data_IF_588247986879
#
_entry.id   IF_588247986879
#
_cell.length_a   1.000
_cell.length_b   1.000
_cell.length_c   1.000
_cell.angle_alpha   90.00
_cell.angle_beta   90.00
_cell.angle_gamma   90.00
#
_symmetry.space_group_name_H-M   'P 1'
#
loop_
_entity.id
_entity.type
_entity.pdbx_description
1 polymer ?
#
# COMPACT_ATOMS: atom_id res chain seq x y z
N UNK A 1 -6.28 -9.95 -3.20
CA UNK A 1 -5.30 -11.23 -3.59
C UNK A 1 -7.35 -12.32 -4.31
N UNK A 2 -7.95 -11.26 -4.65
CA UNK A 2 -9.03 -11.85 -5.61
C UNK A 2 -8.68 -11.48 -6.75
N UNK A 3 -10.12 -12.07 -7.60
CA UNK A 3 -10.15 -11.89 -9.13
C UNK A 3 -10.24 -10.58 -9.24
N UNK A 4 -9.62 -9.85 -10.25
CA UNK A 4 -9.86 -8.49 -10.70
C UNK A 4 -11.15 -8.09 -11.76
N UNK A 5 -11.65 -7.28 -11.35
CA UNK A 5 -13.06 -7.03 -12.22
C UNK A 5 -14.55 -7.20 -12.05
N UNK A 6 -14.31 -7.77 -10.24
CA UNK A 6 -15.33 -7.74 -9.37
C UNK A 6 -15.20 -6.92 -7.88
N UNK A 7 -16.23 -6.31 -7.77
CA UNK A 7 -16.32 -5.88 -6.07
C UNK A 7 -17.58 -6.12 -5.42
N UNK A 8 -17.94 -5.76 -4.08
CA UNK A 8 -19.07 -5.58 -3.62
C UNK A 8 -19.15 -4.56 -2.52
N UNK A 9 -20.55 -4.06 -2.48
CA UNK A 9 -21.03 -3.17 -1.87
C UNK A 9 -21.76 -3.36 -1.33
N UNK A 10 -21.76 -2.76 0.20
CA UNK A 10 -22.68 -2.92 1.43
C UNK A 10 -23.25 -2.05 1.96
N UNK A 11 -24.97 -1.94 1.76
CA UNK A 11 -25.84 -1.08 1.84
C UNK A 11 -26.60 -1.16 3.48
N UNK A 12 -26.46 -0.50 4.42
CA UNK A 12 -27.34 -0.35 5.33
C UNK A 12 -28.71 -0.39 4.99
N UNK A 13 -29.42 -1.54 5.98
CA UNK A 13 -30.60 -1.58 5.61
C UNK A 13 -31.82 0.07 5.67
N UNK A 14 -32.34 0.79 4.96
CA UNK A 14 -32.70 1.67 4.96
C UNK A 14 -32.03 3.26 4.60
N UNK A 15 -31.11 2.84 4.02
CA UNK A 15 -30.27 3.84 3.04
C UNK A 15 -30.51 3.64 1.71
N UNK A 16 -31.00 4.86 1.60
CA UNK A 16 -31.51 4.86 -0.51
C UNK A 16 -30.35 5.24 -1.16
N UNK A 17 -29.82 4.59 -2.11
CA UNK A 17 -29.01 4.84 -2.71
C UNK A 17 -29.58 4.74 -4.48
N UNK A 18 -28.75 6.18 -5.01
CA UNK A 18 -29.47 6.33 -6.45
C UNK A 18 -28.73 5.29 -7.16
N UNK A 19 -29.42 4.94 -8.09
CA UNK A 19 -28.31 4.35 -9.68
C UNK A 19 -27.27 5.29 -10.23
N UNK A 20 -26.32 5.41 -10.47
CA UNK A 20 -26.03 6.13 -11.78
C UNK A 20 -25.71 5.57 -12.83
N UNK A 21 -26.10 4.35 -12.99
CA UNK A 21 -25.92 3.90 -14.70
C UNK A 21 -27.59 3.59 -14.70
N UNK A 22 -28.09 3.18 -16.02
CA UNK A 22 -29.53 3.35 -16.43
C UNK A 22 -29.35 2.04 -16.92
N UNK A 23 -30.60 1.05 -16.60
CA UNK A 23 -30.48 -0.68 -17.53
C UNK A 23 -31.08 -1.48 -16.73
N UNK A 24 -31.14 -2.65 -17.04
CA UNK A 24 -31.68 -4.57 -16.31
C UNK A 24 -31.94 -4.03 -15.05
N UNK A 25 -32.87 -4.83 -14.36
CA UNK A 25 -33.02 -4.81 -13.42
C UNK A 25 -32.46 -5.35 -12.08
N UNK A 26 -30.94 -5.76 -12.53
CA UNK A 26 -29.68 -6.72 -12.15
C UNK A 26 -29.60 -5.53 -10.22
N UNK A 27 -28.75 -6.56 -9.71
CA UNK A 27 -29.00 -6.27 -8.44
C UNK A 27 -29.52 -5.46 -7.39
N UNK A 28 -30.78 -5.91 -7.38
CA UNK A 28 -31.92 -4.58 -6.90
C UNK A 28 -32.07 -3.43 -7.60
N UNK A 29 -31.82 -3.55 -8.63
CA UNK A 29 -31.92 -2.01 -9.42
C UNK A 29 -30.91 -1.40 -9.17
N UNK A 30 -29.46 -1.75 -8.12
CA UNK A 30 -28.64 -0.91 -8.57
C UNK A 30 -27.59 -0.89 -9.42
N UNK A 31 -27.70 -1.96 -10.26
CA UNK A 31 -26.56 -1.87 -11.01
C UNK A 31 -26.99 -3.01 -11.75
N UNK A 32 -27.23 -2.38 -13.52
CA UNK A 32 -27.44 -3.31 -14.42
C UNK A 32 -26.53 -3.90 -15.18
N UNK A 33 -27.03 -4.86 -16.14
CA UNK A 33 -25.51 -5.51 -16.68
C UNK A 33 -25.72 -7.24 -16.19
N UNK A 34 -25.18 -8.08 -17.22
CA UNK A 34 -25.49 -9.72 -16.64
C UNK A 34 -24.29 -9.81 -15.49
N UNK A 35 -24.39 -10.66 -14.86
CA UNK A 35 -24.05 -10.82 -13.58
C UNK A 35 -22.23 -11.21 -13.95
N UNK A 36 -21.62 -11.23 -13.44
CA UNK A 36 -19.73 -11.93 -13.45
C UNK A 36 -20.39 -13.13 -12.74
N UNK A 37 -20.75 -13.97 -13.13
CA UNK A 37 -20.74 -15.31 -12.09
C UNK A 37 -19.06 -15.90 -11.28
N UNK A 38 -18.42 -16.03 -12.48
CA UNK A 38 -16.94 -16.66 -12.53
C UNK A 38 -16.30 -15.66 -11.68
N UNK A 39 -16.60 -14.03 -11.40
CA UNK A 39 -15.87 -13.24 -10.90
C UNK A 39 -16.50 -13.38 -9.34
N UNK A 40 -17.78 -13.18 -9.45
CA UNK A 40 -18.37 -13.58 -7.97
C UNK A 40 -18.08 -14.37 -7.03
N UNK A 41 -18.09 -15.94 -7.66
CA UNK A 41 -17.44 -17.11 -7.13
C UNK A 41 -15.98 -17.00 -6.67
N UNK A 42 -15.26 -16.71 -7.62
CA UNK A 42 -13.91 -16.26 -7.10
C UNK A 42 -13.48 -15.17 -5.94
N UNK A 43 -14.42 -14.16 -6.03
CA UNK A 43 -14.43 -13.13 -4.88
C UNK A 43 -15.09 -13.72 -3.94
N UNK A 44 -15.96 -14.29 -3.58
CA UNK A 44 -16.60 -14.93 -2.31
C UNK A 44 -15.39 -16.29 -1.84
N UNK A 45 -15.05 -16.86 -2.53
CA UNK A 45 -13.43 -17.58 -2.14
C UNK A 45 -12.69 -16.96 -1.50
N UNK A 46 -12.09 -15.73 -2.22
CA UNK A 46 -11.44 -14.48 -1.75
C UNK A 46 -11.40 -14.12 -0.46
N UNK A 47 -12.84 -13.86 -0.30
CA UNK A 47 -13.37 -13.10 1.41
C UNK A 47 -13.11 -14.03 1.94
N UNK A 48 -13.58 -15.48 1.85
CA UNK A 48 -14.28 -16.13 2.81
C UNK A 48 -12.46 -16.70 3.27
N UNK A 49 -11.19 -16.99 2.27
CA UNK A 49 -9.81 -17.19 2.65
C UNK A 49 -9.30 -16.16 3.59
N UNK A 50 -9.47 -14.75 3.31
CA UNK A 50 -8.84 -13.71 4.01
C UNK A 50 -9.67 -13.51 5.47
N UNK A 51 -10.94 -13.44 5.72
CA UNK A 51 -11.61 -13.60 6.54
C UNK A 51 -11.24 -14.92 7.81
N UNK A 52 -11.55 -16.15 7.26
CA UNK A 52 -10.22 -17.04 7.76
C UNK A 52 -8.96 -16.93 8.48
N UNK A 53 -7.96 -16.32 8.13
CA UNK A 53 -6.70 -16.15 8.20
C UNK A 53 -6.34 -14.82 8.77
N UNK A 54 -7.50 -14.02 8.32
CA UNK A 54 -6.94 -12.11 8.96
C UNK A 54 -6.10 -12.12 10.38
N UNK A 55 -6.33 -12.73 11.07
CA UNK A 55 -5.43 -12.50 12.68
C UNK A 55 -4.00 -13.12 12.42
N UNK A 56 -3.80 -14.26 11.36
CA UNK A 56 -2.71 -14.58 10.89
C UNK A 56 -1.78 -13.77 10.41
N UNK A 57 -2.55 -13.35 8.92
CA UNK A 57 -2.41 -12.47 7.72
C UNK A 57 -2.05 -11.21 8.88
N UNK A 58 -2.21 -10.39 9.68
CA UNK A 58 -1.88 -9.62 10.30
C UNK A 58 -0.79 -9.25 11.13
N UNK A 59 -0.75 -10.30 12.04
CA UNK A 59 0.57 -10.99 12.84
C UNK A 59 2.18 -11.38 12.01
N UNK A 60 1.75 -12.03 10.97
CA UNK A 60 2.71 -12.28 9.97
C UNK A 60 3.16 -10.43 8.86
N UNK A 61 2.28 -10.12 8.87
CA UNK A 61 2.78 -8.92 8.52
C UNK A 61 3.41 -7.62 9.15
N UNK A 62 2.97 -8.08 10.18
CA UNK A 62 3.64 -7.16 11.16
C UNK A 62 5.16 -7.84 11.98
N UNK A 63 5.47 -8.67 11.77
CA UNK A 63 6.50 -9.47 11.70
C UNK A 63 7.10 -8.96 10.63
N UNK A 64 7.38 -8.88 9.19
CA UNK A 64 7.62 -8.43 8.18
C UNK A 64 8.14 -6.78 8.14
N UNK A 65 6.73 -6.16 8.64
CA UNK A 65 7.63 -4.54 9.33
C UNK A 65 8.20 -4.51 9.97
N UNK A 66 8.35 -5.16 11.65
CA UNK A 66 9.43 -5.38 12.35
C UNK A 66 10.92 -5.53 11.71
N UNK A 67 10.79 -6.90 10.56
CA UNK A 67 12.54 -7.37 10.29
C UNK A 67 12.96 -5.76 9.65
N UNK A 68 11.87 -5.40 8.32
CA UNK A 68 12.02 -4.25 7.98
C UNK A 68 12.86 -3.09 8.68
N UNK A 69 12.47 -2.51 9.64
CA UNK A 69 12.81 -1.54 10.75
C UNK A 69 13.85 -2.02 11.72
N UNK A 70 14.08 -3.36 11.63
CA UNK A 70 15.20 -3.11 13.03
C UNK A 70 16.37 -3.16 12.00
N UNK A 71 16.43 -3.91 10.65
CA UNK A 71 17.27 -3.93 9.69
C UNK A 71 18.05 -2.54 9.18
N UNK A 72 16.61 -1.46 9.15
CA UNK A 72 17.14 0.38 9.17
C UNK A 72 17.87 0.38 10.44
N UNK A 73 17.50 0.23 11.17
CA UNK A 73 18.27 0.58 12.82
C UNK A 73 19.43 0.12 12.46
N UNK A 74 19.67 -1.37 12.20
CA UNK A 74 20.92 -1.49 12.27
C UNK A 74 22.01 -1.39 11.58
N UNK A 75 21.69 -0.77 10.51
CA UNK A 75 22.49 -0.11 8.92
C UNK A 75 22.29 1.76 9.29
N UNK A 76 21.70 1.81 10.67
CA UNK A 76 22.17 3.21 11.07
C UNK A 76 21.53 4.31 10.10
N UNK A 77 20.16 3.90 9.56
CA UNK A 77 19.20 4.72 8.72
C UNK A 77 18.28 5.68 9.46
N UNK A 78 18.58 6.67 9.30
CA UNK A 78 17.08 7.67 9.56
C UNK A 78 15.99 7.60 8.92
N UNK A 79 15.11 7.59 9.85
CA UNK A 79 14.05 7.67 9.11
C UNK A 79 12.52 7.98 10.15
N UNK A 80 11.36 8.28 9.66
CA UNK A 80 9.93 8.39 10.43
C UNK A 80 9.20 8.28 9.56
N UNK A 81 8.30 7.06 10.98
CA UNK A 81 6.96 6.97 10.17
C UNK A 81 6.26 7.21 11.22
N UNK A 82 5.38 8.24 9.83
CA UNK A 82 4.50 9.17 9.97
C UNK A 82 3.04 8.82 10.59
N UNK A 83 3.04 7.32 10.04
CA UNK A 83 1.37 6.30 10.55
C UNK A 83 1.83 5.81 11.99
N UNK A 84 1.49 6.53 13.26
CA UNK A 84 1.35 5.07 14.26
C UNK A 84 -0.02 3.62 14.04
N UNK A 85 -0.79 4.16 14.12
CA UNK A 85 -2.34 3.00 13.78
C UNK A 85 -2.30 2.80 12.13
N UNK A 86 -1.29 1.58 11.93
CA UNK A 86 -1.78 1.85 10.34
C UNK A 86 -2.06 0.35 10.03
N UNK A 87 -2.67 -0.04 8.86
CA UNK A 87 -2.60 -1.54 8.52
C UNK A 87 -1.37 -1.99 8.75
N UNK A 88 -0.83 -3.35 9.29
CA UNK A 88 0.35 -3.74 9.16
C UNK A 88 0.35 -4.06 8.02
N UNK A 89 1.33 -4.28 7.64
CA UNK A 89 2.04 -4.79 6.30
C UNK A 89 2.29 -3.11 5.58
N UNK A 90 1.45 -1.76 5.42
CA UNK A 90 1.76 -1.22 4.75
C UNK A 90 2.51 0.25 5.76
N UNK A 91 3.89 0.68 5.27
CA UNK A 91 4.66 1.29 5.93
C UNK A 91 4.63 2.98 5.19
N UNK A 92 4.46 3.90 5.69
CA UNK A 92 4.56 5.46 5.14
C UNK A 92 5.55 5.74 5.87
N UNK A 93 6.90 5.95 5.38
CA UNK A 93 7.86 6.27 6.12
C UNK A 93 8.83 7.20 5.25
N UNK A 94 9.28 8.49 5.83
CA UNK A 94 10.37 9.60 5.29
C UNK A 94 11.45 8.96 5.81
N UNK A 95 12.61 9.22 4.85
CA UNK A 95 14.08 9.23 4.36
C UNK A 95 14.67 11.09 4.90
N UNK A 96 14.84 11.24 6.17
CA UNK A 96 15.17 12.34 5.97
C UNK A 96 16.35 13.03 5.06
N UNK A 97 16.99 13.71 4.54
CA UNK A 97 18.25 14.31 3.69
C UNK A 97 17.99 13.58 2.42
N UNK A 98 16.75 12.89 2.12
CA UNK A 98 16.86 12.28 0.67
C UNK A 98 16.19 12.52 -0.20
N UNK A 99 16.03 12.30 -1.78
CA UNK A 99 14.78 12.97 -2.36
C UNK A 99 14.16 10.92 -2.87
N UNK A 100 12.57 11.47 -2.79
CA UNK A 100 11.40 9.73 -2.65
C UNK A 100 12.03 9.96 -4.08
N UNK A 101 11.79 10.32 -5.19
CA UNK A 101 11.69 9.78 -6.65
C UNK A 101 12.84 9.28 -6.38
N UNK A 102 14.35 10.14 -6.12
CA UNK A 102 15.69 9.45 -6.84
C UNK A 102 15.47 8.01 -5.78
N UNK A 103 15.30 7.61 -4.75
CA UNK A 103 15.02 6.52 -4.07
C UNK A 103 13.91 5.55 -4.77
N UNK A 104 12.93 5.97 -5.12
CA UNK A 104 11.70 5.29 -6.40
C UNK A 104 12.52 4.36 -7.43
N UNK A 105 12.96 5.26 -8.35
CA UNK A 105 14.04 5.09 -9.25
C UNK A 105 15.49 4.41 -8.58
N UNK A 106 16.03 4.38 -8.31
CA UNK A 106 17.13 3.47 -7.74
C UNK A 106 16.75 2.18 -7.20
N UNK A 107 15.08 2.33 -6.34
CA UNK A 107 15.05 0.96 -6.05
C UNK A 107 14.47 0.29 -6.87
N UNK A 108 13.44 0.73 -7.78
CA UNK A 108 13.25 0.26 -9.54
C UNK A 108 14.21 -0.44 -10.10
N UNK A 109 15.30 0.67 -10.70
CA UNK A 109 16.64 -0.11 -11.13
C UNK A 109 17.10 -2.16 -9.79
N UNK A 110 17.03 -2.07 -9.00
CA UNK A 110 17.09 -3.10 -8.47
C UNK A 110 15.88 -4.32 -8.29
N UNK A 111 14.73 -4.07 -9.00
CA UNK A 111 13.90 -4.91 -8.89
C UNK A 111 12.77 -4.93 -7.95
N UNK A 112 12.85 -3.41 -7.22
CA UNK A 112 11.95 -3.46 -6.28
C UNK A 112 11.22 -2.30 -6.17
N UNK A 113 9.90 -2.89 -5.94
CA UNK A 113 8.77 -2.17 -6.64
C UNK A 113 8.59 -1.39 -5.30
N UNK A 114 8.07 0.13 -5.12
CA UNK A 114 7.82 1.00 -4.17
C UNK A 114 6.86 2.06 -4.60
N UNK A 115 6.06 3.24 -3.48
CA UNK A 115 5.31 3.68 -4.18
C UNK A 115 5.96 5.30 -3.49
N UNK A 116 5.66 6.59 -4.43
CA UNK A 116 6.29 7.65 -3.92
C UNK A 116 4.89 8.67 -4.32
N UNK A 117 5.02 9.87 -3.48
CA UNK A 117 3.94 10.83 -3.56
C UNK A 117 2.61 10.18 -3.90
N UNK A 118 1.17 10.32 -5.03
CA UNK A 118 0.01 10.15 -4.39
C UNK A 118 0.29 9.45 -6.00
N UNK A 119 -0.73 7.95 -5.59
CA UNK A 119 -0.95 7.34 -6.76
C UNK A 119 -1.42 7.46 -7.88
N UNK A 120 -2.38 8.65 -7.76
CA UNK A 120 -3.34 9.75 -9.01
C UNK A 120 -2.24 10.34 -9.45
N UNK A 121 -1.40 11.14 -9.21
CA UNK A 121 -0.38 12.15 -9.73
C UNK A 121 1.05 11.57 -10.59
N UNK A 122 0.46 10.28 -11.36
CA UNK A 122 1.70 10.03 -12.26
C UNK A 122 2.55 10.92 -12.91
N UNK A 123 3.93 11.08 -12.55
CA UNK A 123 4.52 12.21 -13.44
C UNK A 123 4.46 13.46 -12.81
N UNK A 124 4.21 14.16 -11.36
CA UNK A 124 4.58 15.02 -10.44
C UNK A 124 5.48 14.79 -10.27
N UNK A 125 6.56 15.34 -9.52
CA UNK A 125 7.65 15.41 -8.82
C UNK A 125 7.10 15.97 -6.96
N UNK A 126 5.81 15.49 -7.02
CA UNK A 126 5.20 16.67 -6.18
C UNK A 126 4.87 15.88 -5.14
N UNK A 127 5.37 15.95 -3.45
CA UNK A 127 5.40 15.85 -2.32
C UNK A 127 3.70 15.08 -2.11
N UNK A 128 3.55 14.37 -1.49
CA UNK A 128 1.93 13.60 -1.10
C UNK A 128 1.28 15.16 -0.57
N UNK A 129 -0.23 15.39 -0.77
CA UNK A 129 -0.56 16.58 -0.95
C UNK A 129 -1.47 15.93 0.49
N UNK A 130 -1.60 14.84 0.51
CA UNK A 130 -1.84 14.19 1.59
C UNK A 130 -1.58 14.05 2.72
N UNK A 131 0.08 14.10 2.71
CA UNK A 131 1.04 14.30 3.92
C UNK A 131 0.77 15.66 4.35
N UNK A 132 1.56 16.83 3.83
CA UNK A 132 1.11 18.46 3.85
C UNK A 132 0.20 18.32 4.15
N UNK A 133 -1.62 18.17 3.76
CA UNK A 133 -2.78 18.41 4.87
C UNK A 133 -2.80 17.56 5.99
N UNK A 134 -1.63 16.22 6.10
CA UNK A 134 -1.69 16.15 7.39
C UNK A 134 -0.74 16.52 8.52
N UNK A 135 0.08 17.51 8.14
CA UNK A 135 1.12 18.51 8.63
C UNK A 135 1.87 18.30 8.85
N UNK A 136 3.11 17.24 8.03
CA UNK A 136 4.06 17.02 7.61
C UNK A 136 4.94 17.87 6.24
N UNK A 137 5.67 18.15 7.32
CA UNK A 137 6.63 19.32 6.60
C UNK A 137 7.07 18.88 5.28
N UNK A 138 7.52 20.01 4.07
CA UNK A 138 7.28 19.64 3.02
C UNK A 138 8.53 18.72 2.40
N UNK A 139 9.54 18.74 3.32
CA UNK A 139 11.17 17.98 3.29
C UNK A 139 10.61 16.67 3.42
N UNK A 140 10.36 16.29 4.39
CA UNK A 140 10.04 15.25 5.30
C UNK A 140 8.46 13.99 3.88
N UNK A 141 7.56 15.08 3.68
CA UNK A 141 6.98 14.65 2.43
C UNK A 141 7.45 14.05 1.18
N UNK A 142 8.71 15.26 0.99
CA UNK A 142 8.83 14.99 -0.10
C UNK A 142 10.43 13.60 -0.60
N UNK A 143 10.53 13.42 0.84
CA UNK A 143 11.63 12.00 0.78
C UNK A 143 10.48 11.09 1.99
N UNK A 144 9.40 10.71 1.17
CA UNK A 144 8.65 9.79 2.31
C UNK A 144 8.17 8.64 1.03
N UNK A 145 8.37 7.70 1.15
CA UNK A 145 7.82 6.50 0.77
C UNK A 145 6.68 5.73 1.12
N UNK A 146 6.31 5.13 0.01
CA UNK A 146 5.35 4.29 0.65
C UNK A 146 5.40 2.56 0.17
N UNK A 147 5.72 1.89 1.15
CA UNK A 147 6.07 0.42 1.44
C UNK A 147 4.84 -0.17 1.94
N UNK A 148 4.90 -1.45 1.14
CA UNK A 148 3.66 -2.53 0.96
C UNK A 148 4.14 -3.50 0.83
N UNK A 149 4.28 -4.50 2.17
CA UNK A 149 4.56 -6.51 1.98
C UNK A 149 3.35 -7.06 2.01
N UNK A 150 2.96 -7.87 1.52
CA UNK A 150 2.32 -8.79 0.92
C UNK A 150 2.35 -10.02 1.84
N UNK A 151 1.79 -11.18 1.72
CA UNK A 151 2.24 -12.67 2.18
C UNK A 151 2.74 -13.79 1.11
N UNK A 152 2.87 -13.12 0.25
CA UNK A 152 3.98 -13.41 -0.45
C UNK A 152 5.08 -13.32 -0.22
N UNK A 153 5.51 -12.00 0.31
CA UNK A 153 7.01 -11.62 0.82
C UNK A 153 7.53 -12.33 2.17
N UNK A 154 8.95 -13.06 1.93
CA UNK A 154 9.65 -13.93 3.13
C UNK A 154 10.31 -12.77 4.01
N UNK A 155 11.02 -13.33 4.95
CA UNK A 155 11.73 -12.58 5.78
C UNK A 155 12.71 -11.73 4.40
N UNK A 156 13.26 -12.98 4.19
CA UNK A 156 15.21 -12.68 3.50
C UNK A 156 14.38 -11.82 2.28
N UNK A 157 13.41 -11.56 1.35
CA UNK A 157 12.40 -9.97 1.01
C UNK A 157 13.13 -8.99 1.39
N UNK A 158 12.41 -8.86 2.50
CA UNK A 158 12.57 -7.57 3.55
C UNK A 158 13.82 -7.35 3.97
N UNK A 159 14.25 -8.50 4.49
CA UNK A 159 16.32 -7.80 4.71
C UNK A 159 16.52 -7.22 3.64
N UNK A 160 16.31 -8.25 2.26
CA UNK A 160 16.77 -7.43 1.16
C UNK A 160 16.23 -6.33 0.38
N UNK A 161 15.18 -5.90 0.76
CA UNK A 161 14.42 -4.14 0.26
C UNK A 161 15.53 -3.47 1.19
N UNK A 162 15.03 -3.46 2.97
CA UNK A 162 15.99 -3.22 3.88
C UNK A 162 17.70 -2.37 3.57
N UNK A 163 18.41 -3.67 3.07
CA UNK A 163 19.89 -3.31 2.88
C UNK A 163 19.92 -2.62 1.32
N UNK A 164 19.86 -2.91 0.68
CA UNK A 164 19.42 -2.24 -0.83
C UNK A 164 19.36 -0.42 -0.67
N UNK A 165 17.78 -0.59 0.34
CA UNK A 165 17.85 1.07 0.47
C UNK A 165 18.67 1.88 1.45
N UNK A 166 19.09 1.25 2.23
CA UNK A 166 20.34 1.63 3.59
C UNK A 166 21.53 2.16 2.14
N UNK A 167 21.68 1.24 1.41
CA UNK A 167 22.98 1.45 0.25
C UNK A 167 22.74 2.03 -0.30
N UNK A 168 21.58 2.35 -1.24
CA UNK A 168 20.95 3.62 -1.88
C UNK A 168 21.05 4.80 -0.90
N UNK A 169 20.41 5.52 0.00
CA UNK A 169 20.56 6.06 0.87
C UNK A 169 21.96 7.16 1.27
N UNK A 170 22.52 5.72 1.66
CA UNK A 170 24.51 6.20 2.10
C UNK A 170 25.15 6.55 0.94
N UNK A 171 24.90 6.22 -0.27
CA UNK A 171 25.46 6.61 -1.68
C UNK A 171 24.92 8.30 -2.34
N UNK A 172 23.75 8.33 -1.61
CA UNK A 172 22.72 9.40 -1.77
C UNK A 172 23.55 11.02 -0.86
N UNK A 173 24.05 10.57 0.21
CA UNK A 173 24.37 11.37 1.26
C UNK A 173 25.70 11.51 1.44
N UNK A 174 26.33 11.20 0.14
CA UNK A 174 28.10 11.36 -0.01
C UNK A 174 27.89 12.79 -1.07
#
# INVERSE_FOLDING_TARGET
YGPKGIGALFIRKGVDLKTIINGGGQELNLRPGTENISGIAGFGLAISKACNNINNNMLYLKNLENTFIKKLNQNKIEHVLHIKDRLPGVLTIGFPGTDGQSLLIALDLKGIAVSFGSACSSGTTKASQILLDSGINKDLAKSTLRISFGKIHKSEDVEYVAEELSNIINRLKK
#
